data_IF_785354208323
#
_entry.id   IF_785354208323
#
_cell.length_a   1.000
_cell.length_b   1.000
_cell.length_c   1.000
_cell.angle_alpha   90.00
_cell.angle_beta   90.00
_cell.angle_gamma   90.00
#
_symmetry.space_group_name_H-M   'P 1'
#
loop_
_entity.id
_entity.type
_entity.pdbx_description
1 polymer ?
#
# COMPACT_ATOMS: atom_id res chain seq x y z
N UNK A 1 -16.88 8.10 -10.19
CA UNK A 1 -17.28 8.70 -8.69
C UNK A 1 -16.17 9.33 -7.78
N UNK A 2 -16.21 10.33 -6.71
CA UNK A 2 -15.00 11.12 -6.12
C UNK A 2 -15.62 11.44 -5.07
N UNK A 3 -15.39 10.81 -4.00
CA UNK A 3 -13.89 10.41 -3.56
C UNK A 3 -13.94 8.73 -3.84
N UNK A 4 -13.02 7.95 -4.05
CA UNK A 4 -12.70 6.61 -4.02
C UNK A 4 -12.89 5.82 -2.84
N UNK A 5 -13.56 5.28 -2.15
CA UNK A 5 -13.04 4.12 -0.83
C UNK A 5 -12.40 3.07 -1.41
N UNK A 6 -11.51 2.79 -1.29
CA UNK A 6 -10.53 1.72 -1.46
C UNK A 6 -10.28 1.17 0.02
N UNK A 7 -10.77 -0.05 -0.06
CA UNK A 7 -10.56 -1.24 0.80
C UNK A 7 -9.64 -2.24 0.75
N UNK A 8 -8.52 -2.40 2.04
CA UNK A 8 -7.58 -3.27 1.57
C UNK A 8 -7.81 -4.37 2.33
N UNK A 9 -7.45 -5.81 1.76
CA UNK A 9 -7.18 -6.97 1.77
C UNK A 9 -5.95 -7.30 1.97
N UNK A 10 -5.51 -8.37 3.06
CA UNK A 10 -4.76 -9.32 3.28
C UNK A 10 -5.26 -10.76 3.75
N UNK A 11 -3.99 -11.71 3.11
CA UNK A 11 -4.33 -13.09 3.70
C UNK A 11 -2.97 -13.24 4.19
N UNK A 12 -3.25 -14.81 5.04
CA UNK A 12 -1.53 -15.18 5.56
C UNK A 12 -0.59 -14.23 6.40
N UNK A 13 -1.59 -13.29 6.82
CA UNK A 13 -0.14 -12.21 7.38
C UNK A 13 -1.22 -11.20 8.24
N UNK A 14 -0.67 -10.97 9.88
CA UNK A 14 -1.84 -9.78 10.15
C UNK A 14 -0.95 -8.15 10.27
N UNK A 15 -2.13 -7.35 10.45
CA UNK A 15 -1.76 -5.56 10.06
C UNK A 15 -1.24 -5.07 11.54
N UNK A 16 0.05 -4.70 11.67
CA UNK A 16 0.68 -4.40 13.02
C UNK A 16 0.91 -2.73 12.90
N UNK A 17 0.76 -1.88 13.42
CA UNK A 17 1.30 -0.44 13.14
C UNK A 17 3.00 -0.25 13.21
N UNK A 18 3.22 0.22 12.35
CA UNK A 18 4.95 0.57 11.97
C UNK A 18 5.00 0.63 13.28
N UNK A 19 6.32 0.74 13.62
CA UNK A 19 7.12 0.82 14.81
C UNK A 19 7.37 -0.73 15.91
N UNK A 20 6.27 -1.50 15.58
CA UNK A 20 5.60 -2.80 16.27
C UNK A 20 6.21 -4.26 15.72
N UNK A 21 7.46 -4.38 16.05
CA UNK A 21 8.12 -5.41 15.70
C UNK A 21 7.12 -6.42 16.40
N UNK A 22 6.59 -7.47 15.36
CA UNK A 22 5.79 -8.62 15.57
C UNK A 22 6.23 -9.66 14.36
N UNK A 23 5.92 -10.73 14.83
CA UNK A 23 5.99 -12.14 13.82
C UNK A 23 4.83 -11.87 13.02
N UNK A 24 5.20 -12.43 11.54
CA UNK A 24 4.65 -12.48 10.00
C UNK A 24 2.92 -11.20 10.44
N UNK A 25 3.54 -9.88 10.63
CA UNK A 25 3.06 -9.19 10.19
C UNK A 25 3.52 -7.73 9.79
N UNK A 26 3.12 -6.59 9.61
CA UNK A 26 3.28 -5.68 8.63
C UNK A 26 2.09 -4.49 8.35
N UNK A 27 2.30 -3.62 8.07
CA UNK A 27 1.03 -2.57 7.40
C UNK A 27 1.11 -2.02 5.78
N UNK A 28 0.16 -1.98 5.44
CA UNK A 28 0.00 -1.30 3.95
C UNK A 28 0.25 -0.18 3.29
N UNK A 29 0.94 -0.18 2.24
CA UNK A 29 1.46 1.06 1.44
C UNK A 29 0.30 0.62 0.21
N UNK A 30 -0.20 1.76 -0.33
CA UNK A 30 -1.02 2.11 -1.42
C UNK A 30 -0.13 2.86 -2.39
N UNK A 31 0.32 2.00 -3.54
CA UNK A 31 0.78 2.11 -4.93
C UNK A 31 0.01 2.62 -6.20
N UNK A 32 0.05 4.00 -6.01
CA UNK A 32 -0.98 4.88 -6.73
C UNK A 32 -0.42 5.27 -8.39
N UNK A 33 -0.54 4.67 -9.25
CA UNK A 33 0.30 4.90 -10.79
C UNK A 33 2.06 4.90 -10.22
N UNK A 34 2.27 4.16 -9.84
CA UNK A 34 3.57 3.71 -9.63
C UNK A 34 3.96 2.18 -9.74
N UNK A 35 4.69 2.12 -10.73
CA UNK A 35 5.32 0.57 -11.13
C UNK A 35 6.35 -0.29 -9.92
N UNK A 36 5.76 -1.26 -9.37
CA UNK A 36 6.84 -1.46 -8.01
C UNK A 36 8.04 -2.17 -8.25
N UNK A 37 8.93 -2.45 -9.95
CA UNK A 37 9.74 -2.96 -10.22
C UNK A 37 10.50 -2.07 -10.12
N UNK A 38 10.52 -0.45 -10.40
CA UNK A 38 11.38 0.80 -10.07
C UNK A 38 11.50 1.17 -8.88
N UNK A 39 10.92 0.49 -7.44
CA UNK A 39 10.93 0.76 -5.83
C UNK A 39 12.43 -0.10 -5.52
N UNK A 40 13.48 0.66 -4.49
CA UNK A 40 14.00 -0.33 -3.65
C UNK A 40 13.28 -1.20 -3.02
N UNK A 41 13.65 -2.23 -2.91
CA UNK A 41 12.70 -3.60 -2.06
C UNK A 41 13.29 -3.40 -0.63
N UNK A 42 14.53 -3.60 -0.62
CA UNK A 42 15.53 -3.94 0.67
C UNK A 42 15.75 -2.44 1.77
N UNK A 43 15.04 -1.50 1.10
CA UNK A 43 14.78 0.00 2.41
C UNK A 43 13.43 0.12 2.57
N UNK A 44 13.39 1.48 3.04
CA UNK A 44 12.39 2.14 3.55
C UNK A 44 11.43 2.58 2.61
N UNK A 45 9.82 2.68 2.18
CA UNK A 45 10.01 2.94 1.09
C UNK A 45 9.49 4.73 1.56
N UNK A 46 9.84 5.22 0.26
CA UNK A 46 9.34 6.80 0.56
C UNK A 46 8.21 7.10 0.36
N UNK A 47 7.88 8.33 1.35
CA UNK A 47 6.27 8.92 1.72
C UNK A 47 6.36 9.44 0.86
N UNK A 48 5.07 9.53 -0.85
CA UNK A 48 4.94 10.37 -1.77
C UNK A 48 3.29 10.89 -1.85
N UNK A 49 3.07 11.53 -3.02
CA UNK A 49 1.65 11.15 -2.94
C UNK A 49 1.10 10.29 -4.29
N UNK A 50 1.86 9.32 -4.60
CA UNK A 50 2.06 8.24 -4.98
C UNK A 50 1.99 6.67 -4.22
N UNK A 51 2.89 6.61 -3.42
CA UNK A 51 3.25 5.82 -2.39
C UNK A 51 2.57 6.45 -1.02
N UNK A 52 1.60 6.11 -0.74
CA UNK A 52 0.69 6.53 0.42
C UNK A 52 0.92 5.40 1.74
N UNK A 53 1.30 5.62 2.81
CA UNK A 53 1.72 4.73 4.40
C UNK A 53 0.64 5.07 4.96
N UNK A 54 -0.09 3.86 5.31
CA UNK A 54 -0.85 3.30 6.48
C UNK A 54 -0.30 2.83 7.94
N UNK A 55 0.57 3.15 7.87
CA UNK A 55 1.34 2.59 9.55
C UNK A 55 0.60 2.61 10.62
N UNK A 56 -0.79 3.14 10.46
CA UNK A 56 -1.66 2.73 11.82
C UNK A 56 -2.19 1.60 11.57
N UNK A 57 -1.94 0.77 10.64
CA UNK A 57 -3.06 -0.28 10.42
C UNK A 57 -3.69 0.03 9.83
N UNK A 58 -4.07 1.04 9.07
CA UNK A 58 -5.60 1.33 8.65
C UNK A 58 -6.00 -0.14 7.51
N UNK A 59 -6.86 -0.41 7.15
CA UNK A 59 -7.40 -1.28 6.44
C UNK A 59 -8.42 -0.69 5.46
N UNK A 60 -8.88 0.59 5.49
CA UNK A 60 -9.59 1.58 3.97
C UNK A 60 -8.71 3.31 4.22
N UNK A 61 -9.20 3.42 2.88
CA UNK A 61 -8.91 5.09 2.88
C UNK A 61 -10.47 5.64 2.60
N UNK A 62 -10.36 6.72 2.08
CA UNK A 62 -11.41 7.58 1.28
C UNK A 62 -10.53 8.22 0.92
N UNK A 63 -10.32 7.99 -0.42
CA UNK A 63 -9.16 9.37 -1.55
C UNK A 63 -10.05 9.79 -2.33
N UNK A 64 -9.60 11.10 -2.33
CA UNK A 64 -9.83 11.97 -3.82
C UNK A 64 -8.57 11.70 -4.94
N UNK A 65 -9.24 11.44 -5.79
CA UNK A 65 -7.86 10.95 -7.03
C UNK A 65 -8.52 11.98 -8.21
N UNK A 66 -7.61 12.88 -9.05
CA UNK A 66 -7.73 13.22 -10.13
C UNK A 66 -8.66 12.78 -11.24
N UNK A 67 -9.47 13.52 -12.41
CA UNK A 67 -10.28 12.44 -13.20
C UNK A 67 -8.49 12.04 -13.87
N UNK A 68 -9.32 10.40 -14.71
CA UNK A 68 -8.52 10.23 -15.27
C UNK A 68 -8.48 8.27 -14.80
N UNK A 69 -7.17 7.93 -15.68
CA UNK A 69 -7.47 6.19 -15.21
C UNK A 69 -6.21 5.98 -14.34
N UNK A 70 -6.47 5.64 -13.12
CA UNK A 70 -5.49 4.89 -12.27
C UNK A 70 -5.01 3.09 -12.27
N UNK A 71 -3.68 3.29 -11.58
CA UNK A 71 -3.53 1.94 -11.29
C UNK A 71 -3.52 1.84 -9.55
N UNK A 72 -3.91 1.10 -9.00
CA UNK A 72 -4.01 1.00 -7.66
C UNK A 72 -3.35 -0.28 -7.68
N UNK A 73 -2.29 -0.80 -6.64
CA UNK A 73 -1.83 -1.81 -5.87
C UNK A 73 -1.18 -1.68 -4.35
N UNK A 74 -1.70 -2.56 -3.65
CA UNK A 74 -1.71 -2.63 -2.26
C UNK A 74 0.29 -3.59 -2.20
N UNK A 75 1.37 -2.58 -1.23
CA UNK A 75 2.72 -3.68 -1.21
C UNK A 75 2.18 -3.49 0.64
N UNK A 76 2.62 -4.10 1.32
CA UNK A 76 2.91 -4.99 2.90
C UNK A 76 4.32 -4.66 2.52
N UNK A 77 4.51 -3.49 3.85
CA UNK A 77 6.33 -3.56 4.77
C UNK A 77 5.70 -3.96 5.84
N UNK A 78 7.15 -4.12 6.35
CA UNK A 78 7.19 -4.25 7.61
C UNK A 78 7.39 -3.29 8.62
N UNK A 79 7.52 -3.87 10.23
CA UNK A 79 7.48 -2.64 11.21
C UNK A 79 8.29 -1.82 10.91
N UNK A 80 9.23 -1.65 10.11
CA UNK A 80 10.33 -0.70 9.48
C UNK A 80 10.34 0.28 8.28
N UNK A 81 9.01 -0.16 7.35
CA UNK A 81 8.59 0.21 6.11
C UNK A 81 9.28 -0.38 4.89
N UNK A 82 9.90 -1.44 5.54
CA UNK A 82 11.16 -2.25 4.23
C UNK A 82 9.93 -3.11 3.50
N UNK A 83 9.62 -3.60 2.33
CA UNK A 83 8.87 -4.42 1.87
C UNK A 83 9.07 -6.19 2.34
N UNK A 84 8.20 -6.68 2.62
CA UNK A 84 8.78 -8.16 2.64
C UNK A 84 9.42 -9.02 2.01
N UNK A 85 10.03 -10.23 2.40
CA UNK A 85 11.13 -11.03 1.15
C UNK A 85 10.46 -12.43 1.22
N UNK A 86 10.13 -12.96 0.50
CA UNK A 86 9.52 -12.15 -0.73
C UNK A 86 8.45 -11.08 -0.63
N UNK A 87 8.32 -10.06 -1.58
CA UNK A 87 7.37 -8.76 -1.20
C UNK A 87 5.79 -9.64 -0.56
N UNK A 88 5.10 -9.35 -0.47
CA UNK A 88 3.48 -9.47 -0.02
C UNK A 88 2.63 -8.20 -0.75
N UNK A 89 2.17 -8.53 -2.30
CA UNK A 89 1.32 -7.40 -2.96
C UNK A 89 0.13 -7.71 -3.23
N UNK A 90 -0.88 -7.09 -3.49
CA UNK A 90 -1.94 -7.31 -4.17
C UNK A 90 -1.84 -7.28 -5.85
N UNK A 91 -2.83 -8.00 -6.50
CA UNK A 91 -3.18 -7.59 -7.40
C UNK A 91 -3.00 -6.28 -7.97
N UNK A 92 -2.67 -5.82 -9.49
CA UNK A 92 -2.92 -4.20 -9.87
C UNK A 92 -3.96 -4.25 -9.90
N UNK A 93 -5.10 -3.27 -9.56
CA UNK A 93 -6.53 -2.79 -10.58
C UNK A 93 -6.26 -1.23 -11.08
N UNK A 94 -7.12 -1.61 -11.74
CA UNK A 94 -7.12 -0.27 -12.56
C UNK A 94 -8.49 0.42 -12.52
N UNK A 95 -8.26 1.25 -12.14
CA UNK A 95 -10.00 2.10 -12.31
C UNK A 95 -9.93 3.44 -12.82
N UNK A 96 -11.13 3.83 -13.40
CA UNK A 96 -11.83 5.02 -14.07
C UNK A 96 -11.93 6.27 -13.10
N UNK A 97 -11.37 7.32 -12.99
CA UNK A 97 -12.66 8.17 -12.05
C UNK A 97 -13.02 9.38 -12.99
N UNK A 98 -14.21 9.41 -13.27
CA UNK A 98 -14.95 10.14 -13.95
C UNK A 98 -15.93 11.56 -12.52
#
# INVERSE_FOLDING_TARGET
SNPVTIVFGLEGMGVAPAGTEADNTGHHHLLINTDPSTLDMDSGLPATDEIVHFGGGQTQVTKELPAGTHTLQLLLGDWSHVPHNPPVMSEVITITVN
#
